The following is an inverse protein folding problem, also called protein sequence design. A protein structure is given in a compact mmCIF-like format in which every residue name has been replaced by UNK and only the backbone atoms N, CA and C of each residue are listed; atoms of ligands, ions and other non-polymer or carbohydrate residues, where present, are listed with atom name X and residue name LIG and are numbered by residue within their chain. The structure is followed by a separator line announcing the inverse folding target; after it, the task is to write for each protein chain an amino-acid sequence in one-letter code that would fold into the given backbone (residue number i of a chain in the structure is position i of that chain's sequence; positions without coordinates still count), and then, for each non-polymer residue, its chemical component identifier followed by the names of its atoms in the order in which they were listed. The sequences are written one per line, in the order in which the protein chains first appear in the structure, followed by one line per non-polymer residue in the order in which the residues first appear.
data_IF_905855893345
#
_entry.id   IF_905855893345
#
_cell.length_a   1.000
_cell.length_b   1.000
_cell.length_c   1.000
_cell.angle_alpha   90.00
_cell.angle_beta   90.00
_cell.angle_gamma   90.00
#
_symmetry.space_group_name_H-M   'P 1'
#
loop_
_entity.id
_entity.type
_entity.pdbx_description
1 polymer ?
#
# COMPACT_ATOMS: atom_id res chain seq x y z
N UNK A 1 -0.14 1.26 5.75
CA UNK A 1 -0.89 2.05 4.96
C UNK A 1 -0.21 2.97 4.09
N UNK A 2 -0.04 3.03 2.90
CA UNK A 2 0.18 4.15 1.79
C UNK A 2 -0.52 5.34 1.52
N UNK A 3 0.45 6.64 0.89
CA UNK A 3 -0.33 8.03 1.15
C UNK A 3 0.81 8.21 0.05
N UNK A 4 -0.30 8.48 -1.14
CA UNK A 4 0.21 9.09 -2.45
C UNK A 4 -0.45 10.80 -2.24
N UNK A 5 0.94 11.27 -2.05
CA UNK A 5 1.07 12.69 -2.31
C UNK A 5 1.19 12.98 -3.71
N UNK A 6 -0.24 13.83 -4.54
CA UNK A 6 0.51 14.73 -5.43
C UNK A 6 1.21 15.31 -5.71
N UNK A 7 2.07 16.06 -6.35
CA UNK A 7 3.20 17.24 -6.91
C UNK A 7 2.55 17.97 -7.68
N UNK A 8 1.38 19.22 -7.61
CA UNK A 8 1.26 20.04 -8.79
C UNK A 8 2.47 21.00 -8.88
N UNK A 9 3.33 20.82 -10.35
CA UNK A 9 4.79 21.15 -10.75
C UNK A 9 4.01 23.36 -11.11
N UNK A 10 5.00 23.83 -10.56
CA UNK A 10 4.68 25.32 -10.97
C UNK A 10 6.11 24.71 -11.25
N UNK A 11 6.66 25.51 -12.75
CA UNK A 11 7.53 25.50 -13.43
C UNK A 11 8.57 25.10 -12.82
N UNK A 12 9.38 24.55 -13.38
CA UNK A 12 11.13 24.46 -13.75
C UNK A 12 12.40 24.70 -12.92
N UNK A 13 11.88 23.84 -11.73
CA UNK A 13 13.16 23.66 -10.80
C UNK A 13 13.20 22.11 -10.04
N UNK A 14 14.02 20.89 -11.07
CA UNK A 14 14.62 19.74 -10.38
C UNK A 14 15.23 20.18 -9.28
N UNK A 15 16.24 20.77 -8.76
CA UNK A 15 16.73 21.15 -7.48
C UNK A 15 16.27 20.71 -6.63
N UNK A 16 14.47 21.17 -7.03
CA UNK A 16 13.68 21.56 -5.71
C UNK A 16 12.94 20.36 -5.48
N UNK A 17 12.91 19.53 -6.49
CA UNK A 17 12.38 18.00 -6.00
C UNK A 17 13.38 17.57 -5.04
N UNK A 18 14.64 17.37 -5.75
CA UNK A 18 15.55 16.87 -4.57
C UNK A 18 15.58 17.12 -2.69
N UNK A 19 15.24 18.81 -2.83
CA UNK A 19 15.67 19.41 -1.56
C UNK A 19 14.11 18.83 -1.12
N UNK A 20 13.20 18.80 -1.81
CA UNK A 20 11.85 17.96 -0.92
C UNK A 20 11.67 17.07 -0.72
N UNK A 21 12.58 15.96 -1.24
CA UNK A 21 12.88 14.56 -1.04
C UNK A 21 13.36 14.77 0.08
N UNK A 22 14.65 15.49 0.36
CA UNK A 22 15.52 15.09 1.33
C UNK A 22 15.01 15.81 2.51
N UNK A 23 13.94 16.70 2.38
CA UNK A 23 13.17 17.23 3.65
C UNK A 23 11.41 16.38 4.29
N UNK A 24 11.38 15.42 3.33
CA UNK A 24 10.80 14.30 3.86
C UNK A 24 11.22 13.15 4.62
N UNK A 25 12.45 12.92 4.01
CA UNK A 25 13.29 12.10 4.95
C UNK A 25 13.45 12.75 6.37
N UNK A 26 13.73 13.94 6.46
CA UNK A 26 14.32 14.59 7.36
C UNK A 26 12.98 14.16 8.97
N UNK A 27 11.96 14.53 7.82
CA UNK A 27 10.23 14.08 8.94
C UNK A 27 10.25 13.00 9.04
N UNK A 28 11.25 11.96 8.53
CA UNK A 28 10.58 10.25 9.09
C UNK A 28 9.90 9.78 7.99
N UNK A 29 9.42 10.24 6.55
CA UNK A 29 9.04 9.65 5.97
C UNK A 29 9.58 8.83 4.98
N UNK A 30 8.83 7.64 4.76
CA UNK A 30 9.95 6.58 3.76
C UNK A 30 9.34 6.57 2.76
N UNK A 31 10.34 7.23 1.44
CA UNK A 31 9.58 7.50 0.31
C UNK A 31 9.75 5.80 -0.62
N UNK A 32 8.96 5.66 -1.37
CA UNK A 32 8.71 4.40 -2.11
C UNK A 32 9.06 5.56 -3.67
N UNK A 33 8.64 5.68 -4.30
CA UNK A 33 8.91 6.28 -5.26
C UNK A 33 8.27 7.69 -5.53
N UNK A 34 9.17 8.46 -6.31
CA UNK A 34 9.20 9.96 -6.66
C UNK A 34 9.56 10.13 -8.23
N UNK A 35 8.71 11.37 -8.47
CA UNK A 35 8.84 11.91 -9.71
C UNK A 35 8.33 13.23 -9.75
N UNK A 36 8.50 14.29 -10.97
CA UNK A 36 8.35 15.56 -10.76
C UNK A 36 6.81 15.59 -10.40
N UNK A 37 5.89 14.83 -10.49
CA UNK A 37 4.25 14.65 -10.51
C UNK A 37 3.77 13.79 -9.18
N UNK A 38 4.80 13.15 -8.77
CA UNK A 38 3.98 12.08 -7.81
C UNK A 38 4.89 11.94 -6.57
N UNK A 39 4.61 12.13 -5.46
CA UNK A 39 5.80 11.22 -4.29
C UNK A 39 5.20 10.07 -3.74
N UNK A 40 5.05 8.83 -3.42
CA UNK A 40 4.77 7.75 -3.02
C UNK A 40 4.93 7.86 -2.06
N UNK A 41 4.56 7.79 -0.26
CA UNK A 41 5.43 7.79 0.90
C UNK A 41 4.74 6.53 1.75
N UNK A 42 5.78 5.44 2.26
CA UNK A 42 4.87 4.59 3.68
C UNK A 42 4.04 5.53 4.89
N UNK A 43 3.58 5.60 5.50
CA UNK A 43 3.24 6.13 6.69
C UNK A 43 3.59 5.45 7.65
N UNK A 44 3.83 3.97 7.37
CA UNK A 44 4.03 3.59 8.86
C UNK A 44 2.86 3.37 9.91
N UNK A 45 1.93 3.40 9.21
CA UNK A 45 0.60 3.62 9.93
C UNK A 45 -0.28 2.22 9.59
N UNK A 46 -1.06 2.02 10.87
CA UNK A 46 -2.07 0.69 10.64
C UNK A 46 -2.96 1.46 10.23
N UNK A 47 -3.80 2.36 10.65
CA UNK A 47 -5.04 3.03 11.13
C UNK A 47 -4.94 4.39 10.46
N UNK A 48 -6.19 4.06 9.52
CA UNK A 48 -6.23 5.52 8.24
C UNK A 48 -6.70 7.07 8.91
N UNK A 49 -7.21 6.95 10.17
CA UNK A 49 -7.10 8.21 10.68
C UNK A 49 -5.48 8.48 11.08
N UNK A 50 -4.85 7.96 11.82
CA UNK A 50 -3.52 7.85 11.57
C UNK A 50 -2.93 7.98 11.03
N UNK A 51 -2.59 7.63 9.67
CA UNK A 51 -2.59 7.88 8.54
C UNK A 51 -3.00 9.30 7.83
N UNK A 52 -4.23 9.47 7.45
CA UNK A 52 -4.42 10.67 7.63
C UNK A 52 -3.72 11.72 8.35
N UNK A 53 -3.49 12.04 9.73
CA UNK A 53 -3.09 12.78 10.76
C UNK A 53 -1.98 12.87 10.56
N UNK A 54 -0.93 12.21 9.69
CA UNK A 54 0.48 11.82 9.84
C UNK A 54 0.91 12.43 8.64
N UNK A 55 0.10 12.31 7.41
CA UNK A 55 0.29 13.17 5.94
C UNK A 55 -0.72 14.72 6.01
N UNK A 56 -1.30 15.33 6.91
CA UNK A 56 -1.21 16.51 7.45
C UNK A 56 -0.56 17.25 8.23
N UNK A 57 0.17 16.32 9.27
CA UNK A 57 1.12 16.85 9.93
C UNK A 57 2.86 17.50 8.90
N UNK A 58 2.58 16.10 7.95
CA UNK A 58 3.97 16.33 7.33
C UNK A 58 3.41 16.96 6.15
N UNK A 59 2.57 17.48 5.83
CA UNK A 59 2.45 18.50 4.68
C UNK A 59 2.06 20.42 5.37
N UNK A 60 1.68 20.42 6.57
CA UNK A 60 1.64 21.27 7.20
C UNK A 60 2.97 21.94 7.75
N UNK A 61 3.88 20.90 7.92
CA UNK A 61 5.13 21.55 8.43
C UNK A 61 6.39 22.18 7.05
N UNK A 62 5.81 21.18 5.96
CA UNK A 62 6.61 21.47 4.55
C UNK A 62 6.10 22.73 4.30
N UNK A 63 4.91 22.67 4.26
CA UNK A 63 3.96 24.13 3.61
C UNK A 63 4.57 25.45 4.27
N UNK A 64 4.85 25.30 5.79
CA UNK A 64 5.44 26.37 6.33
C UNK A 64 6.97 27.00 6.26
N UNK A 65 7.44 26.21 5.07
CA UNK A 65 9.04 26.55 4.96
C UNK A 65 8.78 27.38 4.00
N UNK A 66 9.33 29.08 3.33
CA UNK A 66 9.67 29.36 2.25
C UNK A 66 10.08 29.00 1.50
N UNK A 67 10.83 27.60 1.15
CA UNK A 67 11.78 26.99 0.17
C UNK A 67 10.11 26.42 -0.49
N UNK A 68 9.40 26.23 -0.13
CA UNK A 68 7.78 25.24 -1.00
C UNK A 68 7.34 26.22 -0.81
N UNK A 69 7.01 26.88 -0.83
CA UNK A 69 6.11 28.46 -1.33
C UNK A 69 5.43 27.94 -2.33
N UNK A 70 5.70 27.74 -3.47
CA UNK A 70 5.92 27.58 -4.99
C UNK A 70 5.41 25.73 -5.39
N UNK A 71 4.82 24.77 -3.92
CA UNK A 71 4.81 23.55 -4.58
C UNK A 71 3.35 22.91 -3.39
N UNK A 72 2.29 22.95 -4.22
CA UNK A 72 1.43 22.65 -3.49
C UNK A 72 1.54 21.05 -3.46
N UNK A 73 1.25 20.08 -2.43
CA UNK A 73 0.96 18.95 -2.15
C UNK A 73 -0.08 18.67 -1.64
N UNK A 74 -0.90 17.31 -2.05
CA UNK A 74 -2.00 17.02 -1.91
C UNK A 74 -2.37 15.73 -1.42
N UNK A 75 -2.70 15.01 -0.59
CA UNK A 75 -3.04 13.38 -0.74
C UNK A 75 -3.89 12.98 -1.33
N UNK A 76 -3.99 12.50 -2.38
CA UNK A 76 -4.81 11.99 -3.20
C UNK A 76 -5.23 10.26 -3.34
N UNK A 77 -4.79 9.74 -2.70
CA UNK A 77 -5.48 8.01 -2.54
C UNK A 77 -4.19 7.46 -1.37
N UNK A 78 -5.13 6.94 -0.61
CA UNK A 78 -4.34 5.86 0.57
C UNK A 78 -5.27 4.47 0.40
N UNK A 79 -4.06 3.72 0.84
CA UNK A 79 -4.00 2.14 0.31
C UNK A 79 -4.00 1.66 1.49
N UNK A 80 -5.16 0.42 1.61
CA UNK A 80 -4.92 -0.38 2.70
C UNK A 80 -3.70 -1.41 2.14
N UNK A 81 -3.65 -2.15 0.74
CA UNK A 81 -2.77 -2.54 0.74
C UNK A 81 -2.01 -2.10 -0.81
N UNK A 82 -0.79 -2.70 -1.12
CA UNK A 82 -0.70 -2.10 -2.30
C UNK A 82 1.27 -2.71 -2.48
N UNK A 83 0.97 -2.97 -3.39
CA UNK A 83 1.97 -3.80 -4.60
C UNK A 83 2.50 -2.83 -5.67
N UNK A 84 4.08 -2.26 -5.46
CA UNK A 84 4.24 -1.71 -6.55
C UNK A 84 5.78 -1.87 -7.07
N UNK A 85 6.15 -1.94 -8.74
CA UNK A 85 7.35 -2.16 -8.87
C UNK A 85 7.34 -0.82 -10.07
N UNK A 86 6.98 -0.24 -10.33
CA UNK A 86 7.30 1.07 -10.85
C UNK A 86 5.67 1.85 -11.54
N UNK A 87 5.65 2.82 -12.16
CA UNK A 87 4.59 3.92 -12.37
C UNK A 87 3.79 3.22 -13.09
N UNK A 88 4.42 2.11 -13.79
CA UNK A 88 3.30 1.33 -14.95
C UNK A 88 3.00 0.01 -14.53
N UNK A 89 3.47 -0.18 -13.75
CA UNK A 89 3.27 -1.79 -12.84
C UNK A 89 3.08 -1.39 -11.38
N UNK A 90 1.86 -1.62 -11.19
CA UNK A 90 1.36 -1.34 -9.99
C UNK A 90 -0.10 -2.22 -9.72
N UNK A 91 -0.10 -2.17 -8.54
CA UNK A 91 -1.47 -2.96 -7.98
C UNK A 91 -2.10 -2.42 -6.31
N UNK A 92 -3.55 -2.33 -6.03
CA UNK A 92 -3.59 -1.93 -4.83
C UNK A 92 -5.13 -1.94 -4.34
N UNK A 93 -5.39 -2.05 -3.00
CA UNK A 93 -6.87 -1.98 -2.45
C UNK A 93 -7.06 -0.64 -2.22
N UNK A 94 -7.75 0.49 -2.59
CA UNK A 94 -7.81 2.05 -2.19
C UNK A 94 -8.73 1.99 -0.76
N UNK A 95 -8.23 2.89 0.29
CA UNK A 95 -9.18 3.14 0.99
C UNK A 95 -10.30 3.81 0.45
N UNK A 96 -11.60 3.64 0.56
CA UNK A 96 -12.97 3.94 0.50
C UNK A 96 -13.08 5.26 1.22
N UNK A 97 -13.93 6.29 0.15
CA UNK A 97 -14.50 7.61 0.89
C UNK A 97 -15.24 7.21 1.93
N UNK A 98 -16.16 6.06 1.57
CA UNK A 98 -17.59 5.50 2.56
C UNK A 98 -17.61 4.38 3.13
N UNK A 99 -16.46 4.39 3.88
CA UNK A 99 -16.38 3.23 4.89
C UNK A 99 -17.26 3.25 5.93
N UNK A 100 -18.58 4.36 5.81
CA UNK A 100 -19.25 4.03 6.83
C UNK A 100 -20.85 3.96 6.42
N UNK A 101 -20.83 2.74 5.11
CA UNK A 101 -22.52 2.39 4.93
C UNK A 101 -22.63 0.98 5.06
N UNK A 102 -23.43 0.07 6.09
CA UNK A 102 -23.80 -1.24 5.79
C UNK A 102 -23.93 -2.18 4.48
N UNK A 103 -23.32 -2.35 3.78
CA UNK A 103 -23.21 -3.59 2.36
C UNK A 103 -21.76 -4.40 2.78
N UNK A 104 -22.28 -5.90 2.01
CA UNK A 104 -21.02 -6.61 1.65
C UNK A 104 -20.35 -5.82 0.62
N UNK A 105 -19.56 -5.24 0.37
CA UNK A 105 -19.21 -4.46 -0.25
C UNK A 105 -17.79 -4.83 -1.31
N UNK A 106 -17.99 -5.46 -2.00
CA UNK A 106 -17.03 -5.81 -3.24
C UNK A 106 -15.71 -5.00 -3.28
N UNK A 107 -14.45 -5.35 -2.52
CA UNK A 107 -13.10 -5.19 -2.60
C UNK A 107 -13.05 -4.35 -3.89
N UNK A 108 -12.25 -3.27 -3.88
CA UNK A 108 -12.61 -2.80 -5.38
C UNK A 108 -10.57 -3.01 -5.35
N UNK A 109 -10.02 -3.52 -6.30
CA UNK A 109 -8.58 -3.67 -6.58
C UNK A 109 -8.23 -2.93 -7.77
N UNK A 110 -7.23 -1.75 -7.79
CA UNK A 110 -6.41 -1.49 -8.63
C UNK A 110 -5.81 -2.24 -8.94
N UNK A 111 -5.70 -2.39 -10.84
CA UNK A 111 -4.65 -3.66 -11.05
C UNK A 111 -4.24 -2.64 -12.71
N UNK A 112 -3.16 -2.58 -12.48
CA UNK A 112 -1.76 -1.58 -13.74
C UNK A 112 -0.77 -2.41 -14.19
N UNK A 113 -0.87 -3.72 -14.49
CA UNK A 113 0.24 -4.09 -14.85
C UNK A 113 0.92 -3.95 -16.36
N UNK A 114 1.38 -3.66 -16.81
CA UNK A 114 1.99 -2.84 -18.41
C UNK A 114 2.87 -4.16 -18.97
N UNK A 115 3.37 -4.73 -17.97
CA UNK A 115 4.03 -6.15 -17.80
C UNK A 115 3.19 -7.39 -18.29
N UNK A 116 1.98 -7.59 -17.84
CA UNK A 116 0.89 -8.89 -18.60
C UNK A 116 0.49 -8.43 -19.86
N UNK A 117 0.91 -7.37 -20.55
CA UNK A 117 0.18 -7.28 -22.31
C UNK A 117 1.51 -8.21 -22.54
N UNK A 118 2.46 -8.07 -21.93
CA UNK A 118 3.73 -8.81 -22.78
C UNK A 118 3.87 -10.29 -22.68
N UNK A 119 3.05 -10.53 -21.84
CA UNK A 119 2.89 -11.99 -21.32
C UNK A 119 1.78 -13.08 -22.75
N UNK A 120 1.65 -14.22 -22.93
CA UNK A 120 0.97 -14.86 -24.09
C UNK A 120 -1.12 -14.65 -23.70
N UNK A 121 -1.25 -14.40 -24.13
CA UNK A 121 -2.90 -13.90 -23.93
C UNK A 121 -3.74 -15.01 -23.24
N UNK A 122 -2.86 -16.51 -23.39
CA UNK A 122 -3.62 -17.47 -22.33
C UNK A 122 -3.53 -17.16 -21.02
N UNK A 123 -2.27 -16.35 -20.41
CA UNK A 123 -1.78 -16.17 -18.83
C UNK A 123 -2.05 -14.91 -18.50
N UNK A 124 -2.66 -13.80 -19.35
CA UNK A 124 -2.45 -12.61 -18.80
C UNK A 124 -3.79 -12.70 -17.62
N UNK A 125 -4.48 -13.14 -17.89
CA UNK A 125 -6.00 -13.26 -17.05
C UNK A 125 -5.42 -13.71 -15.49
N UNK A 126 -4.74 -15.16 -16.18
CA UNK A 126 -4.32 -15.48 -14.69
C UNK A 126 -3.13 -15.18 -13.85
N UNK A 127 -2.67 -14.23 -14.64
CA UNK A 127 -1.05 -12.95 -13.82
C UNK A 127 -1.49 -12.27 -13.28
N UNK A 128 -3.09 -11.39 -13.73
CA UNK A 128 -3.75 -10.57 -12.89
C UNK A 128 -4.47 -11.53 -11.55
N UNK A 129 -4.86 -12.13 -12.18
CA UNK A 129 -5.69 -13.50 -10.51
C UNK A 129 -4.57 -13.49 -9.26
N UNK A 130 -3.78 -14.24 -9.87
CA UNK A 130 -2.58 -14.53 -8.94
C UNK A 130 -2.20 -12.94 -7.97
N UNK A 131 -2.13 -11.63 -8.84
CA UNK A 131 -1.69 -10.76 -7.95
C UNK A 131 -2.73 -10.07 -7.65
N UNK A 132 -3.76 -9.98 -8.06
CA UNK A 132 -4.90 -9.70 -6.81
C UNK A 132 -5.26 -10.44 -5.46
N UNK A 133 -5.35 -12.08 -5.88
CA UNK A 133 -5.22 -12.83 -4.61
C UNK A 133 -4.03 -12.25 -3.85
N UNK A 134 -2.59 -12.14 -4.20
CA UNK A 134 -1.24 -11.55 -3.52
C UNK A 134 -1.59 -10.22 -2.69
N UNK A 135 -2.61 -9.72 -3.64
CA UNK A 135 -2.78 -8.35 -2.53
C UNK A 135 -4.05 -9.04 -1.45
N UNK A 136 -4.93 -9.48 -1.74
CA UNK A 136 -5.79 -9.45 -1.09
C UNK A 136 -5.94 -10.17 0.08
N UNK A 137 -5.31 -11.38 -0.32
CA UNK A 137 -5.03 -12.43 1.48
C UNK A 137 -4.26 -11.90 2.47
N UNK A 138 -2.70 -11.19 1.96
CA UNK A 138 -2.71 -10.36 3.37
C UNK A 138 -3.71 -9.72 4.26
N UNK A 139 -4.39 -8.67 3.63
CA UNK A 139 -4.90 -7.78 3.95
C UNK A 139 -6.45 -8.15 4.45
N UNK A 140 -6.92 -9.08 4.02
CA UNK A 140 -8.31 -9.42 4.58
C UNK A 140 -8.04 -10.34 5.75
N UNK A 141 -6.91 -11.29 5.80
CA UNK A 141 -6.31 -11.87 6.78
C UNK A 141 -6.05 -10.57 8.19
N UNK A 142 -5.62 -9.70 7.92
CA UNK A 142 -5.18 -8.83 8.68
C UNK A 142 -6.40 -7.72 9.23
N UNK A 143 -7.83 -7.60 8.28
CA UNK A 143 -8.61 -7.27 9.02
C UNK A 143 -9.42 -8.16 9.89
N UNK A 144 -9.32 -9.55 9.22
CA UNK A 144 -9.97 -10.61 10.43
C UNK A 144 -9.41 -10.51 11.59
N UNK A 145 -8.40 -10.29 11.97
CA UNK A 145 -7.20 -10.45 12.83
C UNK A 145 -7.46 -9.24 14.18
N UNK A 146 -8.19 -8.09 13.36
CA UNK A 146 -8.12 -6.79 13.86
C UNK A 146 -9.41 -6.70 14.39
N UNK A 147 -10.37 -7.30 13.79
CA UNK A 147 -11.85 -7.50 14.40
C UNK A 147 -12.06 -8.17 15.66
N UNK A 148 -10.94 -9.45 15.60
CA UNK A 148 -10.70 -10.48 16.66
C UNK A 148 -10.71 -9.95 17.85
N UNK A 149 -9.37 -9.00 17.96
CA UNK A 149 -8.67 -8.42 19.14
C UNK A 149 -10.13 -7.04 19.05
N UNK A 150 -10.70 -6.48 18.68
CA UNK A 150 -11.53 -5.47 18.94
C UNK A 150 -12.65 -6.55 19.77
N UNK A 151 -13.24 -7.27 19.19
CA UNK A 151 -14.12 -7.93 20.14
C UNK A 151 -13.57 -8.65 21.44
N UNK A 152 -12.46 -9.09 21.82
CA UNK A 152 -11.58 -8.99 22.63
C UNK A 152 -11.49 -8.36 23.91
N UNK A 153 -11.32 -7.08 23.28
CA UNK A 153 -11.30 -5.81 24.38
C UNK A 153 -12.51 -5.29 24.98
N UNK A 154 -13.64 -5.59 24.75
CA UNK A 154 -14.81 -5.01 24.91
C UNK A 154 -15.05 -5.84 26.57
N UNK A 155 -13.97 -6.73 27.05
CA UNK A 155 -14.28 -7.26 28.47
C UNK A 155 -12.85 -7.01 28.95
N UNK A 156 -12.33 -6.24 28.68
CA UNK A 156 -10.87 -5.92 29.89
C UNK A 156 -10.67 -4.16 29.78
N UNK A 157 -10.81 -3.54 30.77
CA UNK A 157 -10.58 -2.18 30.51
C UNK A 157 -9.32 -1.93 31.00
N UNK A 158 -7.93 -2.07 30.48
CA UNK A 158 -6.80 -2.13 30.42
C UNK A 158 -5.88 -1.81 28.94
N UNK A 159 -5.77 -1.12 28.28
CA UNK A 159 -4.96 -0.66 27.32
C UNK A 159 -3.12 -0.94 27.66
N UNK A 160 -2.66 -2.08 26.99
CA UNK A 160 -1.33 -2.22 26.95
C UNK A 160 -0.82 -1.64 25.76
N UNK A 161 -0.02 -0.43 26.22
CA UNK A 161 1.26 -0.02 25.10
C UNK A 161 1.67 -1.02 24.38
N UNK A 162 1.60 -1.34 22.88
CA UNK A 162 2.24 -2.19 22.55
C UNK A 162 3.88 -1.72 22.04
N UNK A 163 4.25 -2.45 22.68
CA UNK A 163 5.45 -2.58 22.58
C UNK A 163 6.56 -3.24 21.17
N UNK A 164 7.17 -2.44 21.16
CA UNK A 164 8.41 -2.87 19.59
C UNK A 164 8.44 -4.11 19.63
N UNK A 165 8.82 -4.90 20.46
CA UNK A 165 8.88 -6.58 20.27
C UNK A 165 6.87 -7.35 19.66
N UNK A 166 6.26 -6.63 20.46
CA UNK A 166 4.87 -6.93 19.68
C UNK A 166 4.68 -6.76 18.00
N UNK A 167 5.31 -5.57 17.53
CA UNK A 167 5.10 -5.11 16.38
C UNK A 167 6.31 -6.24 15.55
N UNK A 168 7.15 -6.47 16.17
CA UNK A 168 8.18 -7.34 15.39
C UNK A 168 7.73 -8.37 15.20
N UNK A 169 6.97 -9.33 16.02
CA UNK A 169 6.38 -10.34 16.02
C UNK A 169 5.15 -10.51 15.26
N UNK A 170 4.33 -9.43 15.37
CA UNK A 170 3.27 -9.56 13.82
C UNK A 170 3.75 -9.43 12.77
N UNK A 171 5.03 -8.74 12.60
CA UNK A 171 5.34 -8.43 11.15
C UNK A 171 6.18 -10.11 10.69
N UNK A 172 7.04 -10.34 11.57
CA UNK A 172 7.42 -11.86 11.29
C UNK A 172 6.39 -12.64 11.06
N UNK A 173 4.96 -13.18 11.89
CA UNK A 173 4.55 -14.00 11.67
C UNK A 173 3.62 -13.77 10.15
N UNK A 174 3.42 -12.43 9.99
CA UNK A 174 2.80 -12.31 9.07
C UNK A 174 3.31 -12.19 7.47
N UNK A 175 4.81 -12.08 7.85
CA UNK A 175 5.74 -12.30 6.58
C UNK A 175 6.13 -14.15 6.18
N UNK A 176 5.59 -15.00 7.15
CA UNK A 176 5.92 -16.35 7.32
C UNK A 176 4.59 -16.82 6.77
N UNK A 177 3.20 -16.19 7.03
CA UNK A 177 1.74 -16.60 6.28
C UNK A 177 1.89 -16.30 5.23
N UNK A 178 2.20 -15.16 4.77
CA UNK A 178 2.66 -14.83 3.61
C UNK A 178 3.55 -15.69 2.61
N UNK A 179 5.08 -16.26 3.01
CA UNK A 179 5.51 -17.26 2.46
C UNK A 179 5.12 -18.33 2.38
N UNK A 180 4.54 -18.95 3.37
CA UNK A 180 3.55 -20.40 2.89
C UNK A 180 2.50 -20.30 2.29
N UNK A 181 1.40 -19.07 2.24
CA UNK A 181 0.49 -19.12 1.03
C UNK A 181 1.37 -19.05 -0.33
N UNK A 182 2.38 -17.93 -0.48
CA UNK A 182 2.72 -17.84 -1.85
C UNK A 182 3.38 -18.84 -2.28
N UNK A 183 4.13 -19.51 -1.45
CA UNK A 183 4.75 -21.28 -1.51
C UNK A 183 3.83 -22.26 -2.20
N UNK A 184 2.91 -22.21 -1.65
CA UNK A 184 1.91 -23.33 -1.66
C UNK A 184 0.49 -22.99 -3.31
N UNK A 185 0.90 -21.49 -2.98
CA UNK A 185 -0.54 -21.28 -4.04
C UNK A 185 0.48 -21.04 -5.54
N UNK A 186 1.24 -20.38 -5.90
CA UNK A 186 2.16 -19.97 -6.53
C UNK A 186 2.76 -21.03 -7.88
N UNK A 187 3.32 -22.01 -6.42
CA UNK A 187 4.06 -23.00 -7.01
C UNK A 187 2.71 -24.19 -7.91
N UNK A 188 1.76 -24.53 -6.94
CA UNK A 188 0.55 -25.18 -7.82
C UNK A 188 0.15 -24.41 -8.80
N UNK A 189 -0.43 -23.97 -9.15
CA UNK A 189 -0.99 -22.96 -9.88
C UNK A 189 0.03 -23.09 -11.28
N UNK A 190 1.85 -22.39 -11.11
CA UNK A 190 2.43 -22.34 -12.07
C UNK A 190 2.56 -23.80 -12.81
N UNK A 191 2.77 -24.73 -11.70
CA UNK A 191 2.75 -26.63 -12.06
C UNK A 191 1.75 -26.57 -13.39
N UNK A 192 0.81 -25.87 -13.07
CA UNK A 192 -0.72 -26.68 -13.77
C UNK A 192 -1.00 -26.00 -15.13
N UNK A 193 -0.07 -24.42 -15.28
CA UNK A 193 0.03 -23.95 -16.40
C UNK A 193 1.30 -24.50 -17.30
N UNK A 194 2.14 -24.96 -16.84
CA UNK A 194 3.32 -25.52 -17.68
C UNK A 194 3.23 -26.97 -17.85
N UNK A 195 2.03 -27.22 -16.89
CA UNK A 195 1.41 -29.04 -17.58
C UNK A 195 0.55 -28.77 -18.56
N UNK A 196 -0.40 -27.39 -18.67
CA UNK A 196 -1.19 -27.12 -19.87
C UNK A 196 -0.44 -27.01 -21.51
N UNK A 197 0.77 -26.13 -21.13
CA UNK A 197 1.30 -25.89 -22.24
C UNK A 197 2.40 -26.65 -23.12
N UNK A 198 2.49 -27.80 -22.39
CA UNK A 198 3.07 -29.19 -23.05
C UNK A 198 2.47 -30.24 -23.48
N UNK A 199 0.82 -29.66 -23.53
CA UNK A 199 -0.04 -30.66 -23.91
C UNK A 199 -0.37 -29.87 -25.10
N UNK A 200 -0.22 -29.05 -25.97
CA UNK A 200 -0.69 -28.28 -26.70
C UNK A 200 0.09 -27.74 -28.08
#
# INVERSE_FOLDING_TARGET
MLCFLVKQPSHGHEKGALILLDEFRKLGANIIFANFYKVIIDTGKFDIAAAKAYCDSLLNTLQKRETFEWIELEPLHFWHSFLFMDQYNYGGIPVRADESMYGESQVDIVSSWNIAEYLPKKIQDHFIFIVSQFLYIPWNYAQKQSAVRTTLQDGSSCTPSITVAASETLESHMTDFLKAQISSYLLTNFWELFVIQYFI
#
